data_IF_581102747284
#
_entry.id   IF_581102747284
#
_cell.length_a   1.000
_cell.length_b   1.000
_cell.length_c   1.000
_cell.angle_alpha   90.00
_cell.angle_beta   90.00
_cell.angle_gamma   90.00
#
_symmetry.space_group_name_H-M   'P 1'
#
loop_
_entity.id
_entity.type
_entity.pdbx_description
1 polymer ?
#
# COMPACT_ATOMS: atom_id res chain seq x y z
N UNK A 1 -7.02 -4.30 -49.39
CA UNK A 1 -7.25 -5.37 -48.50
C UNK A 1 -8.37 -5.22 -47.89
N UNK A 2 -9.68 -6.03 -48.57
CA UNK A 2 -10.65 -5.80 -47.64
C UNK A 2 -11.14 -6.73 -46.79
N UNK A 3 -11.51 -5.90 -45.36
CA UNK A 3 -11.93 -6.67 -44.33
C UNK A 3 -13.16 -7.21 -44.40
N UNK A 4 -13.95 -8.21 -43.89
CA UNK A 4 -15.21 -8.88 -43.96
C UNK A 4 -16.09 -7.86 -42.56
N UNK A 5 -16.80 -8.07 -43.04
CA UNK A 5 -17.76 -7.49 -41.61
C UNK A 5 -18.07 -8.36 -39.63
N UNK A 6 -17.47 -9.60 -41.04
CA UNK A 6 -17.84 -11.19 -39.59
C UNK A 6 -16.22 -10.44 -39.07
N UNK A 7 -15.57 -10.53 -39.66
CA UNK A 7 -13.74 -9.81 -39.26
C UNK A 7 -13.88 -8.83 -38.14
N UNK A 8 -14.79 -7.53 -38.60
CA UNK A 8 -14.95 -6.41 -37.72
C UNK A 8 -15.84 -7.12 -36.29
N UNK A 9 -17.19 -7.78 -36.36
CA UNK A 9 -17.80 -8.28 -35.27
C UNK A 9 -16.95 -9.04 -34.20
N UNK A 10 -15.95 -9.98 -34.75
CA UNK A 10 -15.08 -10.88 -34.11
C UNK A 10 -14.19 -9.76 -33.05
N UNK A 11 -13.45 -8.74 -34.27
CA UNK A 11 -12.53 -8.05 -33.50
C UNK A 11 -12.69 -6.84 -32.21
N UNK A 12 -14.36 -6.85 -32.71
CA UNK A 12 -15.07 -5.78 -31.51
C UNK A 12 -15.10 -6.79 -30.36
N UNK A 13 -15.86 -8.06 -30.74
CA UNK A 13 -15.90 -8.80 -29.38
C UNK A 13 -14.52 -9.58 -28.66
N UNK A 14 -13.28 -9.44 -28.74
CA UNK A 14 -12.17 -9.59 -28.67
C UNK A 14 -11.51 -8.08 -28.46
N UNK A 15 -11.58 -7.34 -28.59
CA UNK A 15 -11.51 -5.89 -27.90
C UNK A 15 -11.92 -5.59 -26.71
N UNK A 16 -13.64 -5.77 -26.44
CA UNK A 16 -14.07 -6.32 -25.40
C UNK A 16 -14.11 -6.58 -24.01
N UNK A 17 -13.33 -7.62 -24.64
CA UNK A 17 -12.65 -8.94 -23.62
C UNK A 17 -11.00 -8.71 -23.13
N UNK A 18 -10.72 -7.85 -24.08
CA UNK A 18 -9.14 -7.10 -23.51
C UNK A 18 -8.80 -6.32 -22.25
N UNK A 19 -10.75 -5.82 -21.80
CA UNK A 19 -10.40 -4.57 -20.75
C UNK A 19 -10.52 -5.42 -19.36
N UNK A 20 -10.66 -6.97 -18.99
CA UNK A 20 -10.98 -7.79 -18.28
C UNK A 20 -9.48 -8.37 -17.80
N UNK A 21 -9.48 -8.03 -16.79
CA UNK A 21 -8.07 -8.73 -16.12
C UNK A 21 -7.99 -10.29 -16.36
N UNK A 22 -6.93 -10.40 -16.31
CA UNK A 22 -6.81 -12.00 -16.62
C UNK A 22 -6.81 -13.17 -15.12
N UNK A 23 -7.06 -14.09 -15.17
CA UNK A 23 -7.39 -14.77 -14.11
C UNK A 23 -6.48 -14.91 -12.97
N UNK A 24 -5.18 -14.45 -13.33
CA UNK A 24 -3.56 -14.45 -12.79
C UNK A 24 -3.51 -12.65 -11.52
N UNK A 25 -4.11 -11.65 -12.70
CA UNK A 25 -3.94 -10.65 -12.02
C UNK A 25 -5.46 -10.47 -10.94
N UNK A 26 -6.32 -10.89 -11.06
CA UNK A 26 -7.30 -11.05 -10.39
C UNK A 26 -6.99 -11.66 -8.90
N UNK A 27 -6.61 -12.75 -9.30
CA UNK A 27 -5.52 -13.70 -8.17
C UNK A 27 -4.80 -12.44 -6.96
N UNK A 28 -3.81 -11.93 -7.73
CA UNK A 28 -3.12 -10.74 -7.49
C UNK A 28 -3.21 -9.77 -6.69
N UNK A 29 -4.81 -8.98 -7.06
CA UNK A 29 -5.55 -8.04 -6.91
C UNK A 29 -6.12 -8.70 -5.39
N UNK A 30 -6.69 -9.22 -5.63
CA UNK A 30 -7.06 -10.26 -4.02
C UNK A 30 -6.07 -10.50 -3.50
N UNK A 31 -5.19 -11.01 -3.65
CA UNK A 31 -4.34 -10.89 -2.71
C UNK A 31 -3.22 -10.24 -2.28
N UNK A 32 -3.36 -8.79 -2.94
CA UNK A 32 -2.88 -7.51 -2.51
C UNK A 32 -3.49 -7.09 -1.42
N UNK A 33 -5.23 -6.94 -1.76
CA UNK A 33 -6.06 -6.49 -0.92
C UNK A 33 -5.59 -7.05 0.55
N UNK A 34 -6.13 -8.46 0.35
CA UNK A 34 -5.61 -9.45 1.96
C UNK A 34 -4.28 -8.79 2.77
N UNK A 35 -3.28 -8.65 2.11
CA UNK A 35 -2.23 -8.08 2.55
C UNK A 35 -2.33 -6.55 2.84
N UNK A 36 -2.88 -6.14 2.66
CA UNK A 36 -2.70 -4.85 2.70
C UNK A 36 -4.11 -4.25 4.11
N UNK A 37 -4.90 -5.42 4.24
CA UNK A 37 -5.85 -5.79 5.73
C UNK A 37 -4.84 -6.42 6.75
N UNK A 38 -4.03 -7.24 6.23
CA UNK A 38 -3.32 -7.83 7.36
C UNK A 38 -2.31 -6.69 8.15
N UNK A 39 -1.85 -5.80 7.09
CA UNK A 39 -0.91 -4.75 7.74
C UNK A 39 -1.75 -3.91 8.42
N UNK A 40 -2.66 -3.45 8.02
CA UNK A 40 -3.36 -2.39 9.07
C UNK A 40 -3.82 -3.58 10.44
N UNK A 41 -4.46 -4.39 10.08
CA UNK A 41 -4.70 -5.18 11.64
C UNK A 41 -3.20 -4.89 12.42
N UNK A 42 -2.17 -5.67 12.09
CA UNK A 42 -1.10 -5.69 12.42
C UNK A 42 -0.16 -4.35 13.26
N UNK A 43 -0.79 -3.24 12.42
CA UNK A 43 -0.54 -2.23 12.91
C UNK A 43 -1.57 -1.72 14.32
N UNK A 44 -2.57 -1.91 14.51
CA UNK A 44 -3.94 -1.54 15.82
C UNK A 44 -3.12 -3.09 16.17
N UNK A 45 -2.94 -4.15 16.31
CA UNK A 45 -2.33 -4.88 17.06
C UNK A 45 -1.48 -4.34 17.87
N UNK A 46 -0.06 -4.06 17.09
CA UNK A 46 0.91 -3.39 17.68
C UNK A 46 0.76 -2.21 18.94
N UNK A 47 -0.22 -1.19 18.70
CA UNK A 47 -0.92 0.05 19.06
C UNK A 47 -1.49 -0.29 20.42
N UNK A 48 -2.30 -1.53 20.11
CA UNK A 48 -3.01 -1.87 21.29
C UNK A 48 -2.11 -3.00 22.34
N UNK A 49 -1.25 -3.31 21.90
CA UNK A 49 0.46 -4.12 22.78
C UNK A 49 1.29 -2.87 23.52
N UNK A 50 1.14 -1.57 22.90
CA UNK A 50 1.81 -0.83 23.14
C UNK A 50 1.07 -0.23 24.50
N UNK A 51 -0.27 -0.15 24.29
CA UNK A 51 -1.50 0.09 25.28
C UNK A 51 -1.56 -0.83 26.47
N UNK A 52 -1.67 -2.27 26.36
CA UNK A 52 -1.19 -2.60 27.63
C UNK A 52 -0.13 -2.69 28.05
N UNK A 53 1.12 -2.64 27.31
CA UNK A 53 2.29 -2.17 28.65
C UNK A 53 2.19 -1.06 28.95
N UNK A 54 1.79 -0.17 28.83
CA UNK A 54 1.86 1.02 29.56
C UNK A 54 0.50 0.75 30.76
N UNK A 55 -0.27 0.03 30.44
CA UNK A 55 -0.99 -0.06 31.34
C UNK A 55 -0.68 -1.37 32.69
N UNK A 56 0.15 -2.32 32.19
CA UNK A 56 1.11 -3.07 33.24
C UNK A 56 2.14 -2.62 33.89
N UNK A 57 2.89 -1.63 33.32
CA UNK A 57 4.23 -1.28 33.82
C UNK A 57 3.05 -0.34 34.95
N UNK A 58 2.10 0.65 34.80
CA UNK A 58 1.28 0.68 35.78
C UNK A 58 0.61 0.37 36.87
N UNK A 59 0.34 -0.88 36.67
CA UNK A 59 0.08 -1.76 37.42
C UNK A 59 1.18 -2.65 38.53
N UNK A 60 2.02 -3.16 37.47
CA UNK A 60 3.28 -3.84 38.34
C UNK A 60 4.15 -3.67 38.53
N UNK A 61 4.51 -2.35 38.15
CA UNK A 61 5.45 -1.22 38.14
C UNK A 61 6.72 -1.47 37.13
N UNK A 62 7.67 -0.77 37.71
CA UNK A 62 9.41 -0.49 36.71
C UNK A 62 9.18 -1.73 35.98
N UNK A 63 9.47 -3.14 36.90
CA UNK A 63 9.84 -4.36 36.27
C UNK A 63 9.10 -4.92 35.50
N UNK A 64 7.90 -4.77 35.25
CA UNK A 64 6.95 -4.56 33.78
C UNK A 64 8.41 -5.10 32.97
N UNK A 65 8.56 -6.18 32.31
CA UNK A 65 9.07 -6.58 31.01
C UNK A 65 8.13 -6.53 29.81
N UNK A 66 7.66 -5.90 29.08
CA UNK A 66 7.44 -5.95 27.80
C UNK A 66 7.91 -6.99 26.74
N UNK A 67 7.17 -8.17 25.97
CA UNK A 67 7.93 -8.96 25.26
C UNK A 67 7.17 -8.78 24.08
N UNK A 68 8.07 -7.31 23.45
CA UNK A 68 7.03 -6.88 22.21
C UNK A 68 7.75 -8.15 20.74
N UNK A 69 6.55 -8.44 20.69
CA UNK A 69 6.64 -9.13 18.76
C UNK A 69 7.42 -8.35 18.05
N UNK A 70 8.61 -7.66 17.42
CA UNK A 70 9.23 -7.33 16.82
C UNK A 70 8.63 -7.90 15.19
N UNK A 71 8.02 -7.28 14.09
CA UNK A 71 7.53 -7.65 13.11
C UNK A 71 7.63 -6.70 11.80
N UNK A 72 9.50 -6.73 11.69
CA UNK A 72 9.73 -6.24 10.91
C UNK A 72 9.66 -6.21 9.45
N UNK A 73 8.98 -7.05 9.01
CA UNK A 73 8.83 -7.30 7.47
C UNK A 73 7.19 -6.64 7.34
N UNK A 74 6.44 -7.10 8.54
CA UNK A 74 5.15 -6.09 7.92
C UNK A 74 5.10 -4.79 8.19
N UNK A 75 6.12 -3.94 8.96
CA UNK A 75 6.71 -2.57 9.21
C UNK A 75 7.07 -1.89 7.97
N UNK A 76 8.10 -2.80 7.28
CA UNK A 76 8.87 -2.87 5.76
C UNK A 76 7.25 -2.69 4.68
N UNK A 77 6.06 -3.54 4.95
CA UNK A 77 5.16 -3.68 4.00
C UNK A 77 4.46 -2.48 4.18
N UNK A 78 4.04 -2.06 5.54
CA UNK A 78 3.56 -0.92 5.83
C UNK A 78 4.14 0.06 5.23
N UNK A 79 4.98 0.76 5.04
CA UNK A 79 6.00 1.70 4.43
C UNK A 79 5.80 1.89 3.49
N UNK A 80 6.00 0.55 2.84
CA UNK A 80 5.80 0.29 1.26
C UNK A 80 4.61 0.98 0.67
N UNK A 81 3.60 0.31 1.60
CA UNK A 81 2.45 1.13 1.71
C UNK A 81 2.37 2.68 1.71
N UNK A 82 2.19 2.79 2.12
CA UNK A 82 2.17 4.44 2.58
C UNK A 82 3.39 5.40 1.73
N UNK A 83 4.33 4.98 1.21
CA UNK A 83 5.30 5.54 0.33
C UNK A 83 4.59 5.07 -1.41
N UNK A 84 3.88 4.48 -1.31
CA UNK A 84 2.90 4.13 -2.75
C UNK A 84 1.74 5.34 -2.50
N UNK A 85 1.04 5.23 -1.57
CA UNK A 85 0.14 6.55 -1.26
C UNK A 85 0.46 7.34 -1.54
N UNK A 86 2.11 8.12 -1.30
CA UNK A 86 2.61 9.16 -1.90
C UNK A 86 2.58 9.51 -2.87
N UNK A 87 3.17 8.90 -3.34
CA UNK A 87 3.31 8.85 -4.94
C UNK A 87 1.85 8.51 -5.98
N UNK A 88 1.30 8.26 -5.56
CA UNK A 88 -0.21 8.36 -6.08
C UNK A 88 -1.13 9.63 -6.08
N UNK A 89 -0.46 9.93 -4.94
CA UNK A 89 -0.77 11.59 -4.47
C UNK A 89 -0.38 12.67 -4.96
N UNK A 90 1.33 12.40 -5.63
CA UNK A 90 2.07 13.01 -6.44
C UNK A 90 1.62 13.09 -8.08
N UNK A 91 1.24 11.63 -8.41
CA UNK A 91 0.57 11.56 -9.15
C UNK A 91 -0.78 12.56 -9.79
N UNK A 92 -1.79 12.50 -8.91
CA UNK A 92 -2.72 13.10 -8.88
C UNK A 92 -2.92 14.87 -9.00
N UNK A 93 -1.65 15.26 -7.82
CA UNK A 93 -0.91 16.46 -8.09
C UNK A 93 -0.72 17.56 -9.62
N UNK A 94 0.43 16.51 -10.12
CA UNK A 94 0.92 16.68 -11.22
C UNK A 94 0.22 16.90 -12.71
N UNK A 95 -1.34 16.58 -12.29
CA UNK A 95 -2.16 15.82 -13.43
C UNK A 95 -3.46 17.72 -13.35
N UNK A 96 -3.69 17.63 -11.83
CA UNK A 96 -4.39 18.99 -11.60
C UNK A 96 -3.24 20.45 -11.33
N UNK A 97 -2.44 20.49 -10.89
CA UNK A 97 -2.06 22.09 -10.75
C UNK A 97 -0.47 21.92 -11.87
N UNK A 98 0.13 23.30 -11.89
CA UNK A 98 1.01 23.73 -13.01
C UNK A 98 1.74 24.72 -11.72
N UNK A 99 3.06 24.55 -12.09
CA UNK A 99 4.21 24.88 -10.59
C UNK A 99 4.09 24.33 -9.64
N UNK A 100 3.95 23.12 -9.20
CA UNK A 100 4.14 22.47 -7.89
C UNK A 100 5.81 21.61 -7.60
N UNK A 101 6.57 22.39 -8.49
CA UNK A 101 7.64 21.41 -8.34
C UNK A 101 7.99 20.89 -6.83
N UNK A 102 8.34 21.87 -6.24
CA UNK A 102 8.83 22.09 -5.01
C UNK A 102 8.57 20.94 -3.99
N UNK A 103 6.88 21.52 -4.19
CA UNK A 103 5.62 20.63 -3.32
C UNK A 103 6.03 18.82 -4.02
N UNK A 104 5.99 18.27 -4.71
CA UNK A 104 6.13 17.51 -5.48
C UNK A 104 7.69 17.04 -5.15
N UNK A 105 8.96 17.50 -5.01
CA UNK A 105 9.93 16.87 -4.78
C UNK A 105 9.93 16.80 -2.92
N UNK A 106 9.44 17.84 -2.13
CA UNK A 106 8.82 17.44 -0.87
C UNK A 106 8.30 16.15 -0.49
N UNK A 107 7.67 15.75 -1.17
CA UNK A 107 6.54 14.25 -1.16
C UNK A 107 7.55 13.73 -1.69
N UNK A 108 7.85 13.47 -2.76
CA UNK A 108 8.99 12.64 -3.39
C UNK A 108 9.95 12.03 -2.06
N UNK A 109 10.34 13.03 -1.16
CA UNK A 109 11.62 12.74 -0.28
C UNK A 109 10.42 12.31 0.87
N UNK A 110 9.03 12.15 1.56
CA UNK A 110 8.49 11.57 2.10
C UNK A 110 8.09 10.34 1.75
N UNK A 111 8.09 10.43 0.62
CA UNK A 111 8.10 8.71 -0.14
C UNK A 111 9.11 7.96 0.83
N UNK A 112 10.37 8.37 0.09
CA UNK A 112 11.57 7.76 0.67
C UNK A 112 11.85 8.15 2.00
N UNK A 113 11.53 8.83 2.92
CA UNK A 113 12.15 8.31 4.18
C UNK A 113 11.37 7.52 4.90
N UNK A 114 9.72 7.34 4.56
CA UNK A 114 8.98 6.31 5.16
C UNK A 114 10.03 5.17 4.53
N UNK A 115 10.32 4.63 3.57
CA UNK A 115 11.13 3.38 3.49
C UNK A 115 12.13 2.89 4.43
N UNK A 116 12.98 4.05 4.52
CA UNK A 116 14.50 4.22 5.51
C UNK A 116 13.67 3.95 6.63
N UNK A 117 12.82 4.33 7.43
CA UNK A 117 12.30 4.37 8.53
C UNK A 117 11.86 3.01 9.43
N UNK A 118 11.49 1.79 8.08
CA UNK A 118 11.37 0.53 9.11
C UNK A 118 12.37 -0.30 8.55
N UNK A 119 13.49 0.08 7.98
CA UNK A 119 14.90 -0.73 8.44
C UNK A 119 15.04 -0.75 9.71
N UNK A 120 15.48 0.12 10.02
CA UNK A 120 15.99 0.55 11.51
C UNK A 120 15.16 -0.23 12.65
#
# INVERSE_FOLDING_TARGET
MTITLQAVNELIASLGSAGELSIREQKFLKLAKAYQQLAAENVELKQSERELDKTCAEEFGQDWVSEFTETPATDRIVAEAEARGVEKAIAHLEKKFSNIGVQIMNLQWLADSLREGADK
#
